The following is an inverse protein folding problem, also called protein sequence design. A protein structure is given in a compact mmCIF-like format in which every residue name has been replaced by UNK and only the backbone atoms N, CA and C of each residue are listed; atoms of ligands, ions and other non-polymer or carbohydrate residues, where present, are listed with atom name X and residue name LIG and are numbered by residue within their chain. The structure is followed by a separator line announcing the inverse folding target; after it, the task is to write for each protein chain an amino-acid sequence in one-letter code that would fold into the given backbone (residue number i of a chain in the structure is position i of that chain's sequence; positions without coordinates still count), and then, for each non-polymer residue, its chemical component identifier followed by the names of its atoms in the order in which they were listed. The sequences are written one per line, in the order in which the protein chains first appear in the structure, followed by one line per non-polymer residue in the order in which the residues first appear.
data_IF_787624374341
#
_entry.id   IF_787624374341
#
_cell.length_a   1.000
_cell.length_b   1.000
_cell.length_c   1.000
_cell.angle_alpha   90.00
_cell.angle_beta   90.00
_cell.angle_gamma   90.00
#
_symmetry.space_group_name_H-M   'P 1'
#
loop_
_entity.id
_entity.type
_entity.pdbx_description
1 polymer ?
#
# COMPACT_ATOMS: atom_id res chain seq x y z
N UNK A 1 44.14 12.28 7.99
CA UNK A 1 43.17 12.38 6.51
C UNK A 1 42.35 13.59 6.88
N UNK A 2 42.91 14.89 5.87
CA UNK A 2 41.82 15.96 6.02
C UNK A 2 40.91 15.82 5.12
N UNK A 3 39.70 15.99 5.30
CA UNK A 3 38.64 15.33 4.89
C UNK A 3 38.24 17.27 3.76
N UNK A 4 38.36 17.28 2.62
CA UNK A 4 38.00 18.39 1.80
C UNK A 4 36.63 18.88 2.57
N UNK A 5 36.30 20.10 2.72
CA UNK A 5 35.46 20.89 2.76
C UNK A 5 34.57 21.07 1.65
N UNK A 6 33.74 20.31 1.12
CA UNK A 6 33.55 20.68 -0.12
C UNK A 6 32.45 22.05 -0.34
N UNK A 7 31.93 22.88 0.49
CA UNK A 7 31.34 23.66 0.19
C UNK A 7 31.75 24.89 -0.33
N UNK A 8 32.88 24.87 -0.29
CA UNK A 8 34.64 25.78 -0.64
C UNK A 8 34.68 25.52 -2.19
N UNK A 9 33.67 24.49 -2.82
CA UNK A 9 33.96 24.23 -3.80
C UNK A 9 33.47 25.08 -4.90
N UNK A 10 34.24 25.81 -5.70
CA UNK A 10 33.53 26.69 -6.34
C UNK A 10 32.18 26.34 -7.51
N UNK A 11 32.61 24.97 -8.45
CA UNK A 11 31.78 24.37 -9.14
C UNK A 11 29.95 24.22 -8.40
N UNK A 12 30.27 23.74 -7.04
CA UNK A 12 29.43 23.17 -6.42
C UNK A 12 28.76 24.49 -6.22
N UNK A 13 29.28 25.42 -5.70
CA UNK A 13 28.64 26.77 -5.37
C UNK A 13 27.75 27.43 -6.56
N UNK A 14 28.77 27.46 -7.72
CA UNK A 14 27.83 27.75 -9.02
C UNK A 14 26.51 26.87 -9.21
N UNK A 15 27.02 25.81 -8.87
CA UNK A 15 25.60 24.57 -9.28
C UNK A 15 23.80 25.10 -8.13
N UNK A 16 24.67 24.86 -7.08
CA UNK A 16 23.72 25.49 -5.82
C UNK A 16 23.20 26.46 -6.11
N UNK A 17 23.74 27.82 -6.62
CA UNK A 17 22.90 29.13 -6.89
C UNK A 17 22.13 28.50 -8.09
N UNK A 18 22.39 28.12 -9.32
CA UNK A 18 21.87 27.47 -10.53
C UNK A 18 20.17 27.02 -10.12
N UNK A 19 20.37 25.99 -8.97
CA UNK A 19 19.50 25.54 -8.41
C UNK A 19 18.79 26.10 -7.44
N UNK A 20 18.87 27.49 -6.66
CA UNK A 20 18.06 28.29 -6.00
C UNK A 20 17.98 27.31 -4.76
N UNK A 21 18.81 26.52 -4.39
CA UNK A 21 19.27 25.54 -3.48
C UNK A 21 20.10 26.64 -2.30
N UNK A 22 19.32 26.68 -1.02
CA UNK A 22 20.16 26.81 0.17
C UNK A 22 20.54 25.96 1.13
N UNK A 23 21.90 26.26 1.03
CA UNK A 23 22.97 24.79 1.85
C UNK A 23 22.66 25.69 3.27
N UNK A 24 21.47 24.44 3.73
CA UNK A 24 21.49 24.76 5.45
C UNK A 24 22.49 23.77 6.46
N UNK A 25 23.69 25.03 6.76
CA UNK A 25 24.66 24.72 7.24
C UNK A 25 24.68 24.12 8.72
N UNK A 26 23.47 23.91 8.76
CA UNK A 26 22.92 23.26 10.63
C UNK A 26 22.34 21.88 10.03
N UNK A 27 23.65 21.23 9.43
CA UNK A 27 23.67 19.60 9.91
C UNK A 27 24.38 19.23 10.95
N UNK A 28 23.45 19.10 12.48
CA UNK A 28 24.40 18.57 13.34
C UNK A 28 24.52 17.32 12.79
N UNK A 29 26.06 17.31 12.62
CA UNK A 29 26.25 15.56 11.79
C UNK A 29 26.45 14.63 13.43
N UNK A 30 25.96 14.90 14.46
CA UNK A 30 25.91 14.39 15.55
C UNK A 30 24.57 13.41 15.46
N UNK A 31 24.37 12.73 14.19
CA UNK A 31 23.73 11.59 13.79
C UNK A 31 24.63 10.39 14.03
N UNK A 32 24.49 9.95 15.53
CA UNK A 32 24.76 8.28 15.58
C UNK A 32 23.93 8.03 14.75
N UNK A 33 24.69 7.07 13.35
CA UNK A 33 23.68 6.07 12.97
C UNK A 33 23.35 5.03 13.43
N UNK A 34 22.49 5.00 13.82
CA UNK A 34 21.65 4.17 14.77
C UNK A 34 22.00 2.57 14.28
N UNK A 35 22.99 2.04 13.96
CA UNK A 35 22.88 1.22 13.57
C UNK A 35 22.08 -0.46 14.18
N UNK A 36 21.61 -1.15 13.35
CA UNK A 36 20.99 -2.36 13.75
C UNK A 36 21.69 -3.06 14.32
N UNK A 37 21.14 -3.47 15.58
CA UNK A 37 21.59 -4.78 16.40
C UNK A 37 21.91 -6.09 15.59
N UNK A 38 22.22 -7.34 15.30
CA UNK A 38 22.38 -8.47 15.33
C UNK A 38 20.52 -8.81 15.62
N UNK A 39 20.19 -8.87 16.91
CA UNK A 39 19.24 -9.03 17.38
C UNK A 39 17.97 -8.29 16.67
N UNK A 40 17.43 -6.94 16.67
CA UNK A 40 17.00 -6.20 15.75
C UNK A 40 16.82 -6.45 14.82
N UNK A 41 17.98 -7.07 13.43
CA UNK A 41 18.04 -7.44 12.27
C UNK A 41 17.37 -8.87 12.52
N UNK A 42 17.11 -10.03 13.79
CA UNK A 42 16.62 -11.00 13.67
C UNK A 42 15.34 -10.74 13.98
N UNK A 43 14.70 -9.65 14.42
CA UNK A 43 13.37 -9.70 14.89
C UNK A 43 12.54 -9.15 13.72
N UNK A 44 13.42 -7.90 12.78
CA UNK A 44 12.98 -7.55 11.42
C UNK A 44 12.80 -9.04 10.92
N UNK A 45 13.19 -9.62 10.50
CA UNK A 45 13.38 -10.91 9.84
C UNK A 45 12.32 -12.23 10.31
N UNK A 46 12.13 -11.78 11.79
CA UNK A 46 11.26 -12.82 11.57
C UNK A 46 9.98 -12.23 12.47
N UNK A 47 9.67 -11.84 13.61
CA UNK A 47 8.57 -11.23 14.22
C UNK A 47 7.89 -10.04 13.85
N UNK A 48 8.74 -9.28 13.44
CA UNK A 48 8.50 -7.95 13.24
C UNK A 48 9.18 -7.06 14.21
N UNK A 49 9.21 -5.56 14.02
CA UNK A 49 8.92 -4.21 14.90
C UNK A 49 7.79 -4.14 15.77
N UNK A 50 7.83 -3.68 16.67
CA UNK A 50 6.37 -3.07 17.16
C UNK A 50 6.98 -0.89 16.95
N UNK A 51 6.23 0.16 16.71
CA UNK A 51 6.88 0.73 16.29
C UNK A 51 5.55 2.05 17.06
N UNK A 52 6.56 3.01 18.10
CA UNK A 52 5.05 4.22 17.67
C UNK A 52 4.85 4.88 16.94
N UNK A 53 3.95 5.61 16.42
CA UNK A 53 3.46 6.65 15.62
C UNK A 53 4.87 7.30 15.34
N UNK A 54 5.05 8.35 16.51
CA UNK A 54 6.86 9.11 15.80
C UNK A 54 7.86 8.01 15.24
N UNK A 55 7.75 7.08 15.83
CA UNK A 55 8.86 6.56 14.63
C UNK A 55 8.51 5.56 13.81
N UNK A 56 6.97 5.30 13.61
CA UNK A 56 6.48 4.92 12.10
C UNK A 56 6.63 6.32 11.20
N UNK A 57 6.30 7.55 11.69
CA UNK A 57 6.14 8.88 10.52
C UNK A 57 7.83 9.06 10.09
N UNK A 58 9.17 8.63 11.03
CA UNK A 58 10.37 8.52 10.99
C UNK A 58 10.90 8.08 9.51
N UNK A 59 10.03 6.52 9.97
CA UNK A 59 10.06 5.46 9.04
C UNK A 59 10.08 6.43 7.62
N UNK A 60 8.88 6.81 7.19
CA UNK A 60 8.66 7.33 5.80
C UNK A 60 9.81 8.21 5.37
N UNK A 61 10.43 8.05 4.33
CA UNK A 61 11.22 8.74 2.95
C UNK A 61 10.91 9.61 2.27
N UNK A 62 11.57 10.48 1.46
CA UNK A 62 11.07 11.36 0.35
C UNK A 62 10.88 10.43 -0.34
N UNK A 63 10.65 9.60 -0.71
CA UNK A 63 10.29 8.97 -2.04
C UNK A 63 8.87 7.58 -1.60
N UNK A 64 8.44 8.50 -0.54
CA UNK A 64 7.48 7.61 0.44
C UNK A 64 7.65 6.07 0.78
N UNK A 65 8.41 5.33 0.86
CA UNK A 65 8.90 3.55 0.87
C UNK A 65 9.06 4.02 2.02
N UNK A 66 9.49 3.11 3.30
CA UNK A 66 9.53 2.26 4.34
C UNK A 66 10.99 2.26 4.39
N UNK A 67 11.72 2.86 5.56
CA UNK A 67 13.27 2.47 6.01
C UNK A 67 13.48 2.64 7.54
N UNK A 68 13.76 1.82 8.19
CA UNK A 68 14.38 2.07 9.45
C UNK A 68 15.57 1.40 9.76
N UNK A 69 16.55 2.41 10.16
CA UNK A 69 18.01 2.19 10.46
C UNK A 69 18.99 2.25 9.15
N UNK A 70 18.58 2.37 8.02
CA UNK A 70 18.89 2.21 7.22
C UNK A 70 18.65 0.70 5.70
N UNK A 71 17.57 0.13 6.38
CA UNK A 71 17.11 -0.78 5.80
C UNK A 71 15.93 -0.65 5.40
N UNK A 72 15.22 -1.22 3.96
CA UNK A 72 14.25 -0.82 3.74
C UNK A 72 13.06 -1.96 4.29
N UNK A 73 12.20 -1.43 4.59
CA UNK A 73 11.07 -2.51 5.62
C UNK A 73 9.51 -2.40 4.79
N UNK A 74 8.85 -3.32 5.64
CA UNK A 74 7.68 -3.36 4.97
C UNK A 74 6.31 -2.89 6.16
N UNK A 75 5.15 -2.64 6.00
CA UNK A 75 4.72 -2.49 7.22
C UNK A 75 3.48 -3.15 6.93
N UNK A 76 2.99 -3.90 7.96
CA UNK A 76 1.89 -4.51 8.37
C UNK A 76 0.95 -4.76 9.72
N UNK A 77 0.13 -5.35 10.15
CA UNK A 77 -1.01 -5.30 10.89
C UNK A 77 -0.83 -6.93 11.59
N UNK A 78 -0.05 -6.68 13.18
CA UNK A 78 0.67 -8.00 13.34
C UNK A 78 -1.08 -9.00 14.41
N UNK A 79 -1.20 -7.58 15.18
CA UNK A 79 -2.79 -8.06 15.68
C UNK A 79 -3.94 -7.86 14.74
N UNK A 80 -4.59 -9.25 14.46
CA UNK A 80 -5.65 -9.36 13.52
C UNK A 80 -6.91 -9.53 14.06
N UNK A 81 -8.11 -9.50 14.08
CA UNK A 81 -9.23 -9.92 14.48
C UNK A 81 -9.93 -10.28 13.26
N UNK A 82 -10.77 -11.52 14.12
CA UNK A 82 -11.38 -12.73 13.19
C UNK A 82 -12.53 -12.49 13.77
N UNK A 83 -13.66 -12.16 13.06
CA UNK A 83 -15.14 -12.79 13.96
C UNK A 83 -15.68 -13.71 13.76
N UNK A 84 -15.12 -15.04 13.11
CA UNK A 84 -15.21 -16.77 13.89
C UNK A 84 -14.11 -17.31 12.22
N UNK A 85 -14.15 -18.43 12.35
CA UNK A 85 -13.35 -19.41 11.50
C UNK A 85 -13.65 -18.88 9.87
N UNK A 86 -14.23 -18.28 10.03
CA UNK A 86 -14.89 -18.30 8.46
C UNK A 86 -15.01 -16.53 7.86
N UNK A 87 -14.10 -15.89 9.14
CA UNK A 87 -13.57 -14.36 8.59
C UNK A 87 -12.72 -14.17 7.66
N UNK A 88 -13.61 -13.93 6.30
CA UNK A 88 -12.34 -13.60 5.01
C UNK A 88 -11.98 -12.11 5.04
N UNK A 89 -11.51 -11.52 5.95
CA UNK A 89 -10.93 -10.33 6.14
C UNK A 89 -9.46 -10.71 5.53
N UNK A 90 -9.35 -10.19 4.64
CA UNK A 90 -7.53 -10.35 4.11
C UNK A 90 -6.94 -9.50 4.57
N UNK A 91 -6.39 -9.24 6.02
CA UNK A 91 -5.27 -8.03 6.57
C UNK A 91 -4.23 -8.35 4.69
N UNK A 92 -3.22 -6.93 4.89
CA UNK A 92 -2.62 -6.68 3.78
C UNK A 92 -1.04 -5.94 4.75
N UNK A 93 -0.05 -6.39 3.74
CA UNK A 93 1.16 -5.34 4.07
C UNK A 93 1.00 -3.98 3.18
N UNK A 94 2.17 -3.57 3.67
CA UNK A 94 2.15 -2.05 2.93
C UNK A 94 3.81 -1.92 2.62
N UNK A 95 4.16 -1.37 1.73
CA UNK A 95 5.67 -1.08 0.47
C UNK A 95 5.82 0.63 0.79
N UNK A 96 4.54 1.18 1.05
CA UNK A 96 5.37 2.81 0.54
C UNK A 96 3.69 2.98 1.39
N UNK A 97 3.71 4.58 1.95
CA UNK A 97 3.11 5.57 2.91
C UNK A 97 1.89 6.01 1.83
N UNK A 98 1.26 4.82 1.49
CA UNK A 98 0.12 4.90 0.13
C UNK A 98 -1.40 5.15 1.37
N UNK A 99 -2.24 5.80 0.52
CA UNK A 99 -3.53 6.07 0.71
C UNK A 99 -4.17 5.52 1.82
N UNK A 100 -4.10 4.55 1.96
CA UNK A 100 -4.73 3.91 3.06
C UNK A 100 -3.96 4.08 4.31
N UNK A 101 -2.58 4.17 3.73
CA UNK A 101 -1.58 4.20 5.44
C UNK A 101 -1.69 5.95 5.75
N UNK A 102 -1.92 6.98 5.31
CA UNK A 102 -2.68 8.20 5.30
C UNK A 102 -3.45 7.86 6.17
N UNK A 103 -4.53 7.58 6.05
CA UNK A 103 -6.24 7.59 6.15
C UNK A 103 -6.18 6.73 7.71
N UNK A 104 -5.32 5.53 7.67
CA UNK A 104 -4.91 5.00 9.12
C UNK A 104 -4.74 5.79 10.27
N UNK A 105 -3.33 6.47 9.74
CA UNK A 105 -2.75 8.05 10.92
C UNK A 105 -4.09 9.15 11.21
N UNK A 106 -4.47 9.57 10.09
CA UNK A 106 -5.67 10.21 10.63
C UNK A 106 -6.44 9.94 11.39
N UNK A 107 -6.64 8.25 11.44
CA UNK A 107 -8.08 7.99 12.52
C UNK A 107 -7.46 7.02 13.48
N UNK A 108 -6.10 7.93 13.74
CA UNK A 108 -5.43 7.25 15.17
C UNK A 108 -4.92 5.89 15.57
N UNK A 109 -5.07 5.17 14.55
CA UNK A 109 -4.84 3.29 14.02
C UNK A 109 -3.69 2.97 14.01
N UNK A 110 -2.89 3.86 14.01
CA UNK A 110 -1.42 3.26 13.50
C UNK A 110 -0.53 2.74 15.08
N UNK A 111 -1.13 2.72 16.03
CA UNK A 111 -0.19 1.78 16.89
C UNK A 111 -0.34 0.34 16.44
N UNK A 112 -0.83 -0.18 15.71
CA UNK A 112 -1.21 -1.60 15.09
C UNK A 112 -0.12 -2.28 14.11
N UNK A 113 0.70 -1.30 13.84
CA UNK A 113 1.57 -1.48 12.59
C UNK A 113 2.55 -2.15 13.12
N UNK A 114 3.39 -3.00 12.87
CA UNK A 114 4.90 -3.30 12.72
C UNK A 114 5.47 -3.64 11.45
N UNK A 115 6.98 -3.63 11.51
CA UNK A 115 7.88 -3.43 10.64
C UNK A 115 8.58 -4.78 10.36
N UNK A 116 9.09 -5.16 8.91
CA UNK A 116 9.40 -6.52 8.84
C UNK A 116 9.97 -6.07 7.46
N UNK A 117 11.59 -7.12 7.74
CA UNK A 117 12.60 -7.13 5.98
C UNK A 117 11.81 -8.26 5.33
N UNK A 118 10.75 -9.11 6.04
CA UNK A 118 10.55 -10.07 5.20
C UNK A 118 10.32 -10.16 3.87
N UNK A 119 10.83 -10.92 2.81
CA UNK A 119 9.98 -10.84 0.93
C UNK A 119 9.36 -11.70 0.64
N UNK A 120 9.06 -13.01 1.64
CA UNK A 120 8.24 -13.81 1.16
C UNK A 120 7.11 -13.79 1.24
N UNK A 121 6.47 -12.38 1.63
CA UNK A 121 4.71 -11.83 1.46
C UNK A 121 4.14 -13.08 3.05
N UNK A 122 5.03 -14.21 4.23
CA UNK A 122 4.32 -14.24 4.64
C UNK A 122 5.03 -13.55 6.30
N UNK A 123 4.13 -13.33 7.08
CA UNK A 123 4.58 -12.90 8.08
C UNK A 123 4.07 -13.62 9.82
N UNK A 124 4.45 -13.38 10.84
CA UNK A 124 3.92 -13.82 12.12
C UNK A 124 2.62 -12.62 12.56
N UNK A 125 1.83 -13.23 13.11
CA UNK A 125 0.86 -12.75 13.24
C UNK A 125 -0.21 -13.49 14.89
N UNK A 126 -0.55 -12.72 15.33
CA UNK A 126 -2.07 -13.20 16.38
C UNK A 126 -3.04 -13.02 16.30
N UNK A 127 -3.60 -13.83 16.32
CA UNK A 127 -5.23 -13.59 16.05
C UNK A 127 -5.67 -13.73 17.62
N UNK A 128 -6.90 -12.78 17.42
CA UNK A 128 -8.02 -12.43 18.12
C UNK A 128 -9.28 -12.33 17.92
N UNK A 129 -10.37 -12.92 18.55
CA UNK A 129 -11.77 -12.84 18.38
C UNK A 129 -11.87 -11.44 18.21
N UNK A 130 -13.12 -10.95 16.98
CA UNK A 130 -13.41 -9.52 17.28
C UNK A 130 -15.01 -9.02 18.29
N UNK A 131 -15.26 -10.11 18.59
CA UNK A 131 -16.12 -9.58 19.68
C UNK A 131 -15.81 -10.26 21.18
N UNK A 132 -15.09 -10.95 21.26
CA UNK A 132 -14.99 -11.49 23.34
C UNK A 132 -13.19 -10.76 23.59
N UNK A 133 -12.62 -10.22 22.42
CA UNK A 133 -11.16 -10.11 22.45
C UNK A 133 -10.19 -11.07 22.80
N UNK A 134 -10.86 -12.59 23.14
CA UNK A 134 -10.13 -13.35 23.82
C UNK A 134 -8.60 -13.67 22.56
N UNK A 135 -7.79 -13.71 22.56
CA UNK A 135 -6.63 -14.83 22.06
C UNK A 135 -7.04 -16.15 21.39
N UNK A 136 -7.37 -16.24 19.92
CA UNK A 136 -7.50 -17.57 19.22
C UNK A 136 -5.91 -18.02 18.93
N UNK A 137 -5.23 -17.58 18.28
CA UNK A 137 -3.92 -18.19 18.21
C UNK A 137 -2.26 -16.40 18.08
N UNK A 138 -1.58 -16.83 18.39
CA UNK A 138 0.02 -16.40 18.71
C UNK A 138 1.08 -16.54 18.41
N UNK A 139 2.09 -15.76 17.75
CA UNK A 139 2.92 -16.50 16.68
C UNK A 139 2.72 -17.19 15.79
N UNK A 140 1.65 -17.06 14.74
CA UNK A 140 1.28 -18.12 13.44
C UNK A 140 1.57 -17.15 12.61
N UNK A 141 1.98 -18.04 11.54
CA UNK A 141 2.56 -17.69 10.18
C UNK A 141 1.84 -17.64 9.06
N UNK A 142 0.88 -16.43 8.46
CA UNK A 142 0.05 -16.14 7.57
C UNK A 142 0.42 -15.37 6.32
N UNK A 143 0.12 -15.93 5.41
CA UNK A 143 0.59 -15.14 3.70
C UNK A 143 -0.11 -14.12 4.25
N UNK A 144 0.41 -12.85 3.30
CA UNK A 144 -0.58 -11.56 3.17
C UNK A 144 -0.55 -11.16 1.90
N UNK A 145 -0.90 -10.59 1.42
CA UNK A 145 -0.86 -10.10 0.28
C UNK A 145 -0.78 -8.46 0.13
N UNK A 146 -0.33 -7.95 -0.75
CA UNK A 146 -0.12 -6.42 -0.62
C UNK A 146 -1.10 -5.36 -0.66
N UNK A 147 -1.29 -4.34 -0.25
CA UNK A 147 -2.47 -3.67 -0.46
C UNK A 147 -2.32 -3.21 -1.70
N UNK A 148 -3.62 -3.11 -2.35
CA UNK A 148 -4.14 -2.31 -3.19
C UNK A 148 -3.91 -1.07 -3.21
N UNK A 149 -4.04 0.09 -2.56
CA UNK A 149 -2.92 1.35 -2.78
C UNK A 149 -1.77 1.08 -3.13
N UNK A 150 -1.17 0.75 -2.76
CA UNK A 150 0.59 0.63 -2.76
C UNK A 150 0.67 -0.14 -4.00
N UNK A 151 -0.09 -0.91 -4.65
CA UNK A 151 0.24 -1.76 -5.70
C UNK A 151 -0.22 -0.32 -6.68
N UNK A 152 -1.69 -0.06 -6.82
CA UNK A 152 -2.10 1.24 -7.18
C UNK A 152 -0.58 2.54 -7.50
N UNK A 153 -0.26 2.43 -6.55
CA UNK A 153 0.95 3.35 -5.85
C UNK A 153 2.14 2.81 -6.93
N UNK A 154 2.72 1.64 -6.73
CA UNK A 154 3.60 0.98 -7.60
C UNK A 154 3.63 1.20 -9.24
N UNK A 155 1.97 0.71 -9.69
CA UNK A 155 1.54 1.05 -11.19
C UNK A 155 1.61 2.35 -11.57
N UNK A 156 1.57 3.39 -11.20
CA UNK A 156 1.88 5.03 -11.33
C UNK A 156 2.95 5.07 -11.94
N UNK A 157 3.97 4.70 -11.06
CA UNK A 157 5.67 4.34 -10.87
C UNK A 157 6.15 3.85 -12.26
N UNK A 158 5.48 2.83 -12.34
CA UNK A 158 5.99 1.52 -12.96
C UNK A 158 5.01 0.97 -13.95
N UNK A 159 4.50 2.45 -15.37
CA UNK A 159 2.91 1.34 -15.95
C UNK A 159 3.41 0.71 -16.89
N UNK A 160 4.81 0.32 -17.31
CA UNK A 160 4.97 -0.94 -18.09
C UNK A 160 5.16 -2.58 -17.09
N UNK A 161 4.80 -2.37 -16.06
CA UNK A 161 4.86 -3.58 -14.95
C UNK A 161 3.53 -4.47 -15.17
N UNK A 162 2.13 -3.89 -15.85
CA UNK A 162 1.07 -4.07 -15.70
C UNK A 162 0.90 -5.99 -15.02
N UNK A 163 1.69 -6.54 -14.92
CA UNK A 163 1.60 -8.17 -14.66
C UNK A 163 1.55 -7.63 -12.97
N UNK A 164 1.99 -6.77 -12.67
CA UNK A 164 1.50 -6.43 -11.26
C UNK A 164 -0.12 -5.83 -10.80
N UNK A 165 -0.63 -5.77 -11.56
CA UNK A 165 -2.30 -5.49 -11.67
C UNK A 165 -2.93 -6.31 -10.45
N UNK A 166 -3.08 -7.63 -10.21
CA UNK A 166 -3.36 -8.44 -9.60
C UNK A 166 -2.75 -8.37 -8.51
N UNK A 167 -3.42 -7.72 -7.71
CA UNK A 167 -3.03 -7.93 -5.90
C UNK A 167 -2.59 -9.40 -5.63
N UNK A 168 -3.40 -10.82 -5.74
CA UNK A 168 -3.02 -11.53 -5.28
C UNK A 168 -1.80 -12.09 -6.01
N UNK A 169 -1.59 -12.03 -7.09
CA UNK A 169 -0.57 -12.61 -8.08
C UNK A 169 0.85 -11.80 -7.74
N UNK A 170 0.97 -10.79 -6.90
CA UNK A 170 2.22 -10.11 -6.66
C UNK A 170 3.07 -10.75 -6.12
N UNK A 171 3.92 -10.98 -6.15
CA UNK A 171 5.28 -11.50 -5.44
C UNK A 171 6.46 -10.67 -5.36
N UNK A 172 6.00 -10.04 -3.98
CA UNK A 172 7.09 -9.06 -3.73
C UNK A 172 8.49 -9.43 -4.02
N UNK A 173 9.00 -10.45 -3.72
CA UNK A 173 10.67 -11.32 -4.08
C UNK A 173 10.99 -10.74 -5.42
N UNK A 174 10.03 -10.91 -6.79
CA UNK A 174 10.11 -10.63 -7.75
C UNK A 174 10.22 -9.13 -7.95
N UNK A 175 9.47 -8.50 -7.50
CA UNK A 175 9.18 -7.26 -7.67
C UNK A 175 10.60 -6.46 -6.64
N UNK A 176 11.60 -6.78 -5.73
CA UNK A 176 11.98 -6.13 -5.17
C UNK A 176 13.65 -6.77 -5.82
N UNK A 177 13.58 -7.95 -6.22
CA UNK A 177 14.88 -7.72 -7.49
C UNK A 177 14.58 -7.10 -9.02
N UNK A 178 13.52 -6.88 -9.28
CA UNK A 178 13.41 -6.13 -10.74
C UNK A 178 13.76 -4.69 -10.31
N UNK A 179 13.03 -4.19 -9.50
CA UNK A 179 13.14 -2.36 -9.07
C UNK A 179 14.18 -2.54 -7.88
N UNK A 180 15.09 -2.68 -7.32
CA UNK A 180 16.16 -2.26 -6.70
C UNK A 180 15.80 -1.52 -5.78
N UNK A 181 15.75 -1.75 -4.71
CA UNK A 181 15.02 -0.75 -2.96
C UNK A 181 14.89 0.45 -3.29
N UNK A 182 14.70 1.49 -4.23
CA UNK A 182 14.76 2.58 -4.58
C UNK A 182 13.47 3.13 -4.67
N UNK A 183 12.76 2.94 -4.31
CA UNK A 183 11.37 3.17 -4.91
C UNK A 183 11.40 4.78 -5.29
N UNK A 184 11.89 5.36 -6.00
CA UNK A 184 12.52 6.82 -6.42
C UNK A 184 11.53 7.65 -6.77
N UNK A 185 10.31 6.92 -7.21
CA UNK A 185 8.92 8.06 -7.84
C UNK A 185 7.67 7.78 -7.28
N UNK A 186 7.83 7.46 -5.63
CA UNK A 186 6.30 7.58 -5.07
C UNK A 186 5.51 8.62 -4.98
N UNK A 187 4.31 9.02 -5.40
CA UNK A 187 3.90 10.59 -4.93
C UNK A 187 3.87 10.58 -3.78
N UNK A 188 3.73 11.56 -3.42
CA UNK A 188 3.93 11.91 -2.10
C UNK A 188 2.34 12.43 -1.98
N UNK A 189 1.70 11.71 -0.83
CA UNK A 189 0.62 12.00 -0.78
C UNK A 189 0.44 12.72 0.78
N UNK A 190 -0.22 14.19 0.27
CA UNK A 190 -0.12 15.13 1.70
C UNK A 190 -1.80 15.05 2.00
N UNK A 191 -2.49 15.45 3.18
CA UNK A 191 -3.54 15.26 3.49
C UNK A 191 -4.92 15.90 2.58
N UNK A 192 -4.34 17.18 1.25
CA UNK A 192 -4.53 17.73 0.27
C UNK A 192 -4.99 17.26 -1.02
N UNK A 193 -4.05 16.05 -1.30
CA UNK A 193 -3.93 15.35 -2.12
C UNK A 193 -3.97 14.14 -2.62
N UNK A 194 -4.15 13.63 -1.23
CA UNK A 194 -4.73 11.91 -1.23
C UNK A 194 -6.60 12.23 -1.79
N UNK A 195 -6.13 11.10 -2.53
CA UNK A 195 -7.57 11.06 -3.55
C UNK A 195 -8.92 10.31 -2.60
N UNK A 196 -10.03 10.77 -1.97
CA UNK A 196 -10.88 9.65 -1.42
C UNK A 196 -11.25 8.79 -2.17
N UNK A 197 -11.25 7.31 -1.96
CA UNK A 197 -11.18 6.58 -1.91
C UNK A 197 -12.89 6.44 -2.55
N UNK A 198 -13.68 7.28 -3.02
CA UNK A 198 -15.24 7.56 -3.25
C UNK A 198 -15.13 7.33 -4.77
N UNK A 199 -16.39 7.38 -5.04
CA UNK A 199 -17.11 7.26 -6.09
C UNK A 199 -17.05 8.74 -7.05
N UNK A 200 -16.41 9.08 -7.85
CA UNK A 200 -16.43 10.58 -8.66
C UNK A 200 -17.98 10.47 -9.15
N UNK A 201 -18.05 12.42 -8.86
CA UNK A 201 -19.41 13.10 -8.99
C UNK A 201 -20.20 12.11 -10.12
N UNK A 202 -19.95 12.26 -11.76
CA UNK A 202 -20.31 11.39 -11.96
C UNK A 202 -20.47 10.07 -12.62
N UNK A 203 -20.10 9.24 -11.38
CA UNK A 203 -20.04 7.85 -11.44
C UNK A 203 -21.66 7.18 -12.15
N UNK A 204 -22.84 8.06 -11.75
CA UNK A 204 -23.47 7.26 -12.61
C UNK A 204 -23.61 7.07 -14.17
N UNK A 205 -23.34 7.95 -14.80
CA UNK A 205 -22.96 8.38 -15.90
C UNK A 205 -21.94 7.27 -16.61
N UNK A 206 -20.64 7.75 -15.92
CA UNK A 206 -19.18 6.57 -16.44
C UNK A 206 -19.75 5.25 -16.07
N UNK A 207 -20.86 4.61 -14.85
CA UNK A 207 -21.25 3.15 -14.98
C UNK A 207 -22.13 3.20 -15.76
N UNK A 208 -23.23 3.97 -16.30
CA UNK A 208 -24.46 3.70 -17.64
C UNK A 208 -23.46 3.18 -18.54
N UNK A 209 -22.62 4.20 -18.66
CA UNK A 209 -22.19 4.21 -20.18
C UNK A 209 -21.12 2.52 -20.42
N UNK A 210 -20.28 2.93 -19.61
CA UNK A 210 -19.43 1.51 -19.22
C UNK A 210 -20.22 0.31 -19.66
N UNK A 211 -21.40 -0.28 -18.82
CA UNK A 211 -22.02 -0.94 -19.19
C UNK A 211 -23.01 -1.42 -20.56
N UNK A 212 -23.37 0.31 -21.35
CA UNK A 212 -23.67 0.17 -22.20
C UNK A 212 -22.99 -0.01 -23.31
N UNK A 213 -21.40 -0.11 -23.16
CA UNK A 213 -20.47 -0.74 -24.35
C UNK A 213 -20.29 -2.09 -24.17
N UNK A 214 -20.33 -2.37 -22.89
CA UNK A 214 -20.32 -4.35 -22.90
C UNK A 214 -21.75 -4.90 -23.34
N UNK A 215 -22.33 -3.93 -23.78
CA UNK A 215 -23.65 -4.84 -24.28
C UNK A 215 -24.95 -5.39 -23.48
N UNK A 216 -24.66 -4.96 -22.02
CA UNK A 216 -25.10 -5.02 -20.78
C UNK A 216 -24.83 -6.44 -20.44
N UNK A 217 -23.56 -7.24 -20.84
CA UNK A 217 -23.46 -8.94 -20.54
C UNK A 217 -22.01 -9.06 -19.53
N UNK A 218 -22.35 -9.64 -18.65
CA UNK A 218 -21.19 -9.78 -17.15
C UNK A 218 -20.41 -10.09 -18.17
N UNK A 219 -19.15 -9.80 -17.62
CA UNK A 219 -17.79 -10.26 -18.57
C UNK A 219 -17.45 -11.37 -17.41
N UNK A 220 -17.60 -11.67 -16.72
CA UNK A 220 -17.35 -12.93 -15.94
C UNK A 220 -18.19 -13.92 -15.96
N UNK A 221 -19.36 -14.22 -16.38
CA UNK A 221 -19.88 -15.46 -17.05
C UNK A 221 -21.05 -15.27 -17.97
N UNK A 222 -21.22 -14.03 -18.62
CA UNK A 222 -21.42 -14.09 -20.01
C UNK A 222 -22.81 -13.83 -20.05
N UNK A 223 -23.35 -13.95 -18.78
CA UNK A 223 -24.78 -13.55 -18.95
C UNK A 223 -25.13 -12.12 -19.41
N UNK A 224 -26.77 -12.44 -20.26
CA UNK A 224 -27.13 -11.40 -20.91
C UNK A 224 -28.18 -10.38 -19.84
N UNK A 225 -27.91 -9.52 -19.22
CA UNK A 225 -29.07 -8.61 -18.62
C UNK A 225 -29.69 -7.53 -19.49
N UNK A 226 -29.71 -7.51 -20.92
CA UNK A 226 -30.36 -6.79 -21.50
C UNK A 226 -32.08 -6.73 -21.05
N UNK A 227 -32.34 -7.68 -20.64
CA UNK A 227 -33.68 -7.96 -19.85
C UNK A 227 -33.70 -7.25 -18.89
N UNK A 228 -33.04 -7.53 -17.97
CA UNK A 228 -33.08 -6.86 -16.77
C UNK A 228 -31.63 -6.00 -16.67
N UNK A 229 -31.63 -4.74 -16.52
CA UNK A 229 -30.58 -3.96 -16.73
C UNK A 229 -30.11 -3.79 -15.33
N UNK A 230 -30.84 -3.84 -14.42
CA UNK A 230 -30.72 -3.57 -13.12
C UNK A 230 -29.77 -4.84 -12.27
N UNK A 231 -29.92 -6.00 -13.17
CA UNK A 231 -28.67 -7.18 -12.41
C UNK A 231 -27.32 -6.82 -12.89
N UNK A 232 -27.00 -6.16 -13.58
CA UNK A 232 -25.74 -6.15 -13.96
C UNK A 232 -24.82 -4.31 -13.30
N UNK A 233 -24.10 -5.26 -13.37
CA UNK A 233 -23.37 -3.72 -11.93
C UNK A 233 -22.07 -3.63 -12.74
N UNK A 234 -21.96 -2.17 -12.85
CA UNK A 234 -20.20 -1.68 -12.94
C UNK A 234 -19.58 -1.74 -11.67
N UNK A 235 -18.47 -2.74 -11.45
CA UNK A 235 -17.25 -2.70 -10.40
C UNK A 235 -16.42 -2.78 -11.15
N UNK A 236 -15.78 -1.51 -9.95
CA UNK A 236 -14.28 -1.09 -9.73
C UNK A 236 -13.15 -2.30 -9.07
N UNK A 237 -12.13 -2.26 -10.41
CA UNK A 237 -11.29 -3.70 -9.70
C UNK A 237 -10.04 -3.02 -8.98
N UNK A 238 -9.54 -1.58 -8.71
CA UNK A 238 -9.14 -0.83 -8.40
C UNK A 238 -9.78 -0.01 -7.66
N UNK A 239 -8.80 1.42 -6.77
CA UNK A 239 -9.67 2.64 -6.35
C UNK A 239 -11.21 2.84 -7.23
N UNK A 240 -12.22 3.67 -5.97
CA UNK A 240 -13.68 4.19 -6.43
C UNK A 240 -13.13 5.19 -7.35
N UNK A 241 -12.55 6.18 -7.08
CA UNK A 241 -12.04 7.30 -7.96
C UNK A 241 -11.28 7.04 -8.87
N UNK A 242 -10.68 6.17 -9.42
CA UNK A 242 -10.22 5.68 -10.82
C UNK A 242 -11.33 4.92 -11.51
N UNK A 243 -11.99 5.74 -12.38
CA UNK A 243 -12.71 5.28 -13.18
C UNK A 243 -12.89 5.38 -14.75
N UNK A 244 -11.45 4.80 -14.97
CA UNK A 244 -10.62 4.67 -16.20
C UNK A 244 -11.65 3.12 -16.67
N UNK A 245 -11.82 2.70 -17.86
CA UNK A 245 -12.02 1.78 -18.35
C UNK A 245 -11.41 0.04 -18.06
N UNK A 246 -10.26 0.57 -17.57
CA UNK A 246 -9.16 -0.61 -17.43
C UNK A 246 -9.37 -0.80 -15.65
N UNK A 247 -9.92 -0.24 -15.34
CA UNK A 247 -10.47 -0.42 -13.89
C UNK A 247 -11.91 -0.82 -13.69
N UNK A 248 -12.83 -0.77 -14.58
CA UNK A 248 -14.05 -1.19 -14.50
C UNK A 248 -14.39 -2.85 -15.14
N UNK A 249 -15.20 -3.12 -14.41
CA UNK A 249 -15.66 -4.68 -15.37
C UNK A 249 -17.42 -4.78 -14.75
N UNK A 250 -18.03 -4.59 -15.80
CA UNK A 250 -19.36 -5.30 -15.76
C UNK A 250 -19.49 -6.70 -15.52
N UNK A 251 -20.62 -6.91 -14.69
CA UNK A 251 -20.43 -8.05 -13.70
C UNK A 251 -22.56 -8.08 -13.14
N UNK A 252 -22.85 -9.07 -13.49
CA UNK A 252 -23.78 -9.71 -12.88
C UNK A 252 -23.82 -9.83 -11.24
N UNK A 253 -24.75 -9.88 -10.41
CA UNK A 253 -25.22 -9.38 -9.08
C UNK A 253 -24.77 -11.00 -8.73
N UNK A 254 -24.66 -11.60 -9.34
CA UNK A 254 -23.83 -13.03 -8.46
C UNK A 254 -22.45 -12.94 -9.05
N UNK A 255 -21.41 -12.82 -9.70
CA UNK A 255 -20.51 -12.80 -10.28
C UNK A 255 -20.07 -11.62 -9.18
N UNK A 256 -20.82 -10.45 -8.86
CA UNK A 256 -20.48 -9.46 -8.02
C UNK A 256 -20.28 -9.49 -6.23
N UNK A 257 -21.14 -10.13 -6.12
CA UNK A 257 -21.16 -11.14 -4.93
C UNK A 257 -19.71 -11.85 -4.53
N UNK A 258 -19.53 -12.45 -5.31
CA UNK A 258 -18.29 -13.08 -5.34
C UNK A 258 -16.63 -12.66 -4.84
N UNK A 259 -17.01 -10.92 -5.33
CA UNK A 259 -15.98 -10.33 -5.35
C UNK A 259 -15.37 -9.83 -3.86
N UNK A 260 -14.46 -9.51 -3.44
CA UNK A 260 -13.95 -9.20 -2.42
C UNK A 260 -14.60 -8.19 -2.13
N UNK A 261 -15.21 -7.78 -0.43
CA UNK A 261 -16.05 -6.92 0.11
C UNK A 261 -16.97 -6.40 -0.43
N UNK A 262 -17.90 -7.61 -1.39
CA UNK A 262 -19.47 -7.25 -1.82
C UNK A 262 -19.69 -8.22 -1.24
N UNK A 263 -19.72 -9.33 -0.62
CA UNK A 263 -20.65 -10.33 0.00
C UNK A 263 -21.92 -10.38 0.61
N UNK A 264 -22.12 -8.82 1.29
CA UNK A 264 -23.29 -7.93 1.71
C UNK A 264 -24.21 -7.31 1.32
N UNK A 265 -24.01 -7.35 -0.15
CA UNK A 265 -25.24 -6.76 -1.21
C UNK A 265 -26.10 -7.69 -1.06
N UNK A 266 -27.43 -7.12 -1.11
CA UNK A 266 -28.93 -7.28 -1.00
C UNK A 266 -29.53 -7.65 -2.48
#
# INVERSE_FOLDING_TARGET
MRIYDFTAFKPLEDLLKKMDAVVNNKYDCTYTWDHLTEAELEMLNTKGIELTIEQLERCIQADGSFEWKGQKVLVYIKEQWVKNDYDDREYKYHIANCTTQVSMRLQGRINRYVISTRKDGVFEVTLRNGRTRQLIAANIERPMNICKNCLTTLLVSYPQDYQFFNYRDFELAIFLKKYSTKLKHLPEFNNKTVPKDDYPENWKEISQKYRTNKGWKCEECGLDCNSNRSFLHCHHIGPKYDSNYGNLQALCKDCHRKKPGHNNMK
#
